data_IF_316665166194
#
_entry.id   IF_316665166194
#
_cell.length_a   1.000
_cell.length_b   1.000
_cell.length_c   1.000
_cell.angle_alpha   90.00
_cell.angle_beta   90.00
_cell.angle_gamma   90.00
#
_symmetry.space_group_name_H-M   'P 1'
#
loop_
_entity.id
_entity.type
_entity.pdbx_description
1 polymer ?
#
# COMPACT_ATOMS: atom_id res chain seq x y z
N UNK A 1 -13.81 -0.08 9.37
CA UNK A 1 -12.44 0.99 8.37
C UNK A 1 -13.59 1.77 6.99
N UNK A 2 -13.10 2.80 6.68
CA UNK A 2 -13.48 3.88 5.94
C UNK A 2 -13.53 3.29 4.46
N UNK A 3 -14.97 3.37 4.05
CA UNK A 3 -14.98 2.97 2.45
C UNK A 3 -13.95 3.20 1.75
N UNK A 4 -13.48 4.47 1.58
CA UNK A 4 -12.93 5.14 0.80
C UNK A 4 -11.33 4.28 1.17
N UNK A 5 -10.96 3.95 2.13
CA UNK A 5 -9.42 3.45 2.58
C UNK A 5 -9.71 2.25 2.11
N UNK A 6 -10.84 1.25 2.05
CA UNK A 6 -10.79 -0.09 1.56
C UNK A 6 -10.66 -0.23 0.02
N UNK A 7 -11.71 0.59 -0.68
CA UNK A 7 -11.40 1.02 -1.73
C UNK A 7 -9.67 1.25 -2.58
N UNK A 8 -9.58 2.24 -1.79
CA UNK A 8 -7.98 2.80 -2.22
C UNK A 8 -7.00 1.31 -2.05
N UNK A 9 -7.27 0.33 -0.59
CA UNK A 9 -5.68 -0.50 -1.25
C UNK A 9 -6.34 -1.90 -1.93
N UNK A 10 -8.21 -1.52 -2.10
CA UNK A 10 -8.21 -3.25 -3.17
C UNK A 10 -7.75 -2.08 -4.68
N UNK A 11 -7.64 -0.57 -4.99
CA UNK A 11 -7.51 0.04 -5.59
C UNK A 11 -5.66 -0.28 -6.22
N UNK A 12 -4.96 -0.29 -5.37
CA UNK A 12 -3.70 -0.22 -5.50
C UNK A 12 -3.10 -2.02 -5.53
N UNK A 13 -3.68 -3.06 -5.66
CA UNK A 13 -3.74 -4.61 -5.41
C UNK A 13 -4.42 -4.75 -7.01
N UNK A 14 -5.54 -4.28 -7.50
CA UNK A 14 -5.55 -3.94 -8.69
C UNK A 14 -4.19 -3.87 -9.92
N UNK A 15 -4.16 -2.55 -9.37
CA UNK A 15 -2.59 -2.08 -10.06
C UNK A 15 -1.57 -3.49 -10.27
N UNK A 16 -1.35 -3.79 -9.55
CA UNK A 16 -0.27 -4.91 -9.10
C UNK A 16 -0.25 -6.00 -9.90
N UNK A 17 -2.30 -6.43 -10.26
CA UNK A 17 -2.43 -7.69 -10.52
C UNK A 17 -2.63 -7.39 -11.81
N UNK A 18 -3.29 -6.15 -12.42
CA UNK A 18 -2.93 -5.45 -14.15
C UNK A 18 -1.44 -5.47 -14.34
N UNK A 19 -0.61 -5.72 -14.07
CA UNK A 19 0.90 -5.34 -14.37
C UNK A 19 1.21 -3.88 -14.03
N UNK A 20 0.64 -3.04 -14.53
CA UNK A 20 0.80 -1.78 -14.37
C UNK A 20 2.25 -1.39 -14.29
N UNK A 21 2.58 -0.13 -14.99
CA UNK A 21 4.27 0.23 -15.30
C UNK A 21 4.65 1.45 -14.86
N UNK A 22 5.77 1.37 -14.71
CA UNK A 22 6.51 2.80 -14.44
C UNK A 22 6.83 3.90 -15.45
N UNK A 23 5.76 4.94 -15.55
CA UNK A 23 6.93 5.86 -16.48
C UNK A 23 6.57 7.27 -16.09
N UNK A 24 7.59 8.04 -15.70
CA UNK A 24 7.80 9.75 -15.10
C UNK A 24 6.67 10.20 -15.87
N UNK A 25 5.83 11.04 -14.75
CA UNK A 25 4.98 12.36 -14.81
C UNK A 25 3.58 11.40 -15.49
N UNK A 26 3.64 10.14 -15.30
CA UNK A 26 2.12 9.37 -16.01
C UNK A 26 0.97 9.23 -15.05
N UNK A 27 -0.07 9.68 -15.19
CA UNK A 27 -1.02 9.63 -13.98
C UNK A 27 -2.47 8.09 -14.49
N UNK A 28 -2.31 7.45 -14.62
CA UNK A 28 -3.11 6.03 -15.07
C UNK A 28 -3.26 6.07 -16.32
N UNK A 29 -2.74 6.45 -17.43
CA UNK A 29 -2.88 6.47 -19.01
C UNK A 29 -2.97 4.93 -19.31
N UNK A 30 -3.70 4.48 -20.04
CA UNK A 30 -3.32 2.79 -20.89
C UNK A 30 -3.62 3.04 -22.17
N UNK A 31 -3.79 1.67 -22.52
CA UNK A 31 -3.84 1.77 -24.25
C UNK A 31 -5.55 2.01 -24.62
N UNK A 32 -5.06 3.23 -25.49
CA UNK A 32 -4.20 3.18 -26.85
C UNK A 32 -3.17 4.31 -26.61
N UNK A 33 -3.59 4.97 -25.22
CA UNK A 33 -2.74 6.22 -25.46
C UNK A 33 -1.05 5.70 -24.91
N UNK A 34 -1.00 4.49 -24.01
CA UNK A 34 -0.50 4.02 -23.62
C UNK A 34 0.94 3.11 -24.67
N UNK A 35 1.92 3.45 -25.72
CA UNK A 35 2.34 2.87 -25.99
C UNK A 35 3.82 3.26 -26.46
N UNK A 36 5.17 2.54 -27.38
CA UNK A 36 6.52 2.84 -27.38
C UNK A 36 6.67 4.42 -27.72
N UNK A 37 5.71 5.06 -28.35
CA UNK A 37 6.24 6.20 -29.21
C UNK A 37 5.53 7.35 -27.56
N UNK A 38 4.40 7.15 -26.85
CA UNK A 38 3.85 7.99 -25.77
C UNK A 38 5.40 7.73 -25.03
N UNK A 39 5.32 6.29 -24.72
CA UNK A 39 6.79 5.94 -23.51
C UNK A 39 8.11 6.86 -23.52
N UNK A 40 8.61 6.92 -24.73
CA UNK A 40 9.76 7.66 -25.10
C UNK A 40 9.47 8.84 -25.16
N UNK A 41 7.90 9.71 -25.49
CA UNK A 41 7.89 10.85 -25.07
C UNK A 41 8.30 11.54 -23.63
N UNK A 42 7.51 10.97 -22.94
CA UNK A 42 7.95 10.60 -21.71
C UNK A 42 9.05 10.81 -20.81
N UNK A 43 9.75 9.98 -21.14
CA UNK A 43 10.86 9.60 -20.78
C UNK A 43 12.25 10.57 -21.49
N UNK A 44 11.81 11.33 -22.44
CA UNK A 44 12.58 11.76 -23.26
C UNK A 44 13.91 12.66 -22.61
N UNK A 45 13.77 13.45 -21.60
CA UNK A 45 14.87 13.99 -21.16
C UNK A 45 15.20 13.56 -19.66
N UNK A 46 14.64 12.18 -19.00
CA UNK A 46 14.59 12.05 -17.74
C UNK A 46 16.61 11.16 -17.48
N UNK A 47 17.12 10.87 -18.30
CA UNK A 47 18.53 10.42 -18.41
C UNK A 47 18.35 9.19 -18.47
N UNK A 48 19.79 8.45 -17.89
CA UNK A 48 19.54 6.91 -18.02
C UNK A 48 20.53 6.44 -16.70
N UNK A 49 20.67 5.04 -17.06
CA UNK A 49 21.68 4.62 -16.15
C UNK A 49 22.61 3.39 -16.46
N UNK A 50 23.63 2.73 -15.54
CA UNK A 50 24.58 1.59 -16.11
C UNK A 50 23.62 0.49 -15.88
N UNK A 51 23.05 -0.55 -16.63
CA UNK A 51 23.19 -1.55 -17.21
C UNK A 51 23.98 -2.96 -17.34
N UNK A 52 24.58 -3.46 -16.63
CA UNK A 52 25.59 -4.50 -16.98
C UNK A 52 27.03 -4.07 -17.43
N UNK A 53 26.86 -2.85 -17.29
CA UNK A 53 28.56 -1.77 -17.78
C UNK A 53 27.98 -1.46 -19.14
N UNK A 54 26.93 -1.21 -19.20
CA UNK A 54 26.56 -0.31 -20.62
C UNK A 54 24.86 0.95 -19.92
N UNK A 55 25.56 1.76 -20.88
CA UNK A 55 24.26 3.02 -20.62
C UNK A 55 23.08 2.76 -21.35
N UNK A 56 22.06 2.39 -20.47
CA UNK A 56 20.98 2.22 -20.89
C UNK A 56 20.39 3.54 -20.43
N UNK A 57 19.47 4.28 -21.28
CA UNK A 57 18.45 5.06 -21.13
C UNK A 57 17.07 4.58 -20.57
N UNK A 58 16.72 5.37 -19.32
CA UNK A 58 15.58 5.56 -18.61
C UNK A 58 13.86 4.84 -19.91
N UNK A 59 14.26 5.86 -20.75
CA UNK A 59 13.18 5.50 -21.91
C UNK A 59 13.05 4.07 -22.70
N UNK A 60 14.72 3.75 -22.47
CA UNK A 60 14.53 2.00 -23.13
C UNK A 60 13.88 0.95 -21.82
N UNK A 61 14.47 1.50 -20.56
CA UNK A 61 13.87 0.13 -19.72
C UNK A 61 12.54 0.47 -19.40
N UNK A 62 11.55 1.57 -19.95
CA UNK A 62 10.42 1.73 -19.87
C UNK A 62 9.85 1.09 -20.68
N UNK A 63 10.26 1.38 -21.87
CA UNK A 63 9.85 0.43 -23.32
C UNK A 63 9.62 -1.08 -23.04
N UNK A 64 10.72 -1.45 -22.48
CA UNK A 64 11.33 -2.67 -22.47
C UNK A 64 10.23 -3.50 -21.30
N UNK A 65 10.03 -2.46 -20.34
CA UNK A 65 9.29 -3.18 -18.94
C UNK A 65 7.97 -3.16 -19.82
N UNK A 66 7.23 -2.29 -20.39
CA UNK A 66 6.11 -2.33 -21.15
C UNK A 66 5.96 -3.65 -22.07
N UNK A 67 7.21 -3.38 -23.09
CA UNK A 67 7.08 -4.86 -24.15
C UNK A 67 6.59 -5.87 -23.21
N UNK A 68 7.34 -6.41 -22.54
CA UNK A 68 7.17 -7.50 -21.28
C UNK A 68 5.60 -7.62 -20.86
N UNK A 69 4.99 -7.00 -20.60
CA UNK A 69 3.60 -6.74 -20.09
C UNK A 69 2.98 -7.11 -21.19
N UNK A 70 3.05 -6.44 -22.09
CA UNK A 70 2.00 -6.58 -23.55
C UNK A 70 2.02 -8.33 -23.35
N UNK A 71 3.20 -8.77 -23.74
CA UNK A 71 3.52 -9.61 -24.72
C UNK A 71 3.14 -10.86 -23.49
N UNK A 72 3.36 -10.78 -22.35
CA UNK A 72 2.58 -11.27 -20.99
C UNK A 72 1.22 -11.69 -20.98
N UNK A 73 0.19 -10.56 -21.67
CA UNK A 73 -0.93 -10.97 -21.54
C UNK A 73 -1.96 -9.36 -21.46
N UNK A 74 -0.93 -8.48 -20.35
CA UNK A 74 -1.82 -7.12 -19.78
C UNK A 74 -1.79 -6.08 -20.41
N UNK A 75 -1.68 -5.85 -21.50
CA UNK A 75 -1.63 -5.01 -23.19
C UNK A 75 -3.20 -3.96 -22.47
N UNK A 76 -4.33 -4.22 -22.15
CA UNK A 76 -5.48 -4.07 -22.46
C UNK A 76 -5.74 -3.31 -20.87
N UNK A 77 -5.54 -3.74 -19.94
CA UNK A 77 -5.67 -3.91 -18.73
C UNK A 77 -4.71 -2.87 -17.88
N UNK A 78 -3.00 -2.97 -18.31
CA UNK A 78 -1.77 -2.36 -17.59
C UNK A 78 -2.46 -0.72 -17.75
N UNK A 79 -2.09 -0.18 -16.77
CA UNK A 79 -2.19 1.32 -16.64
C UNK A 79 -0.47 1.65 -16.69
N UNK A 80 -0.06 2.71 -16.76
CA UNK A 80 1.20 3.51 -16.47
C UNK A 80 0.72 4.47 -15.11
N UNK A 81 1.95 4.54 -14.28
CA UNK A 81 2.21 5.57 -13.44
C UNK A 81 3.18 5.96 -13.40
N UNK A 82 3.69 7.15 -12.42
CA UNK A 82 5.20 7.82 -11.76
C UNK A 82 4.22 7.37 -10.37
N UNK A 83 5.39 7.22 -9.62
CA UNK A 83 5.24 7.08 -7.81
C UNK A 83 4.23 8.08 -7.42
N UNK A 84 3.50 9.03 -7.62
CA UNK A 84 2.64 10.10 -7.07
C UNK A 84 1.39 9.93 -7.75
N UNK A 85 1.73 9.06 -9.33
CA UNK A 85 0.47 9.31 -9.82
C UNK A 85 -0.57 8.11 -9.80
N UNK A 86 0.24 7.09 -9.19
CA UNK A 86 -0.63 5.70 -8.52
C UNK A 86 -1.63 6.68 -8.12
N UNK A 87 -1.61 7.25 -6.74
CA UNK A 87 -2.40 7.50 -5.70
C UNK A 87 -3.40 8.85 -6.34
N UNK A 88 -2.81 10.00 -6.92
CA UNK A 88 -3.06 11.02 -7.63
C UNK A 88 -4.15 11.02 -8.87
N UNK A 89 -3.94 9.96 -9.64
CA UNK A 89 -5.26 9.14 -10.43
C UNK A 89 -6.11 8.77 -9.53
N UNK A 90 -6.42 8.25 -8.22
CA UNK A 90 -7.59 7.24 -7.67
C UNK A 90 -8.22 8.66 -6.88
N UNK A 91 -7.15 9.45 -6.35
CA UNK A 91 -8.04 10.39 -5.67
C UNK A 91 -8.35 12.00 -6.48
N UNK A 92 -8.14 12.02 -7.65
CA UNK A 92 -9.04 12.31 -8.17
C UNK A 92 -10.44 11.98 -9.07
N UNK A 93 -10.12 10.77 -9.67
CA UNK A 93 -11.01 9.88 -9.30
C UNK A 93 -12.56 9.96 -8.26
N UNK A 94 -12.22 10.17 -7.28
CA UNK A 94 -13.25 9.95 -6.07
C UNK A 94 -13.03 11.51 -5.95
N UNK A 95 -12.77 12.18 -6.00
CA UNK A 95 -13.03 13.81 -6.04
C UNK A 95 -12.46 14.27 -4.53
N UNK A 96 -11.37 13.70 -4.27
CA UNK A 96 -10.74 14.05 -2.69
C UNK A 96 -9.41 14.87 -2.58
N UNK A 97 -8.95 14.99 -3.83
CA UNK A 97 -8.31 16.09 -4.36
C UNK A 97 -8.90 17.07 -5.39
N UNK A 98 -8.70 18.19 -5.78
CA UNK A 98 -8.86 18.97 -6.95
C UNK A 98 -8.31 18.84 -8.30
N UNK A 99 -6.71 18.82 -7.91
CA UNK A 99 -5.53 18.74 -8.78
C UNK A 99 -4.49 18.25 -8.81
N UNK A 100 -3.66 17.84 -8.96
CA UNK A 100 -2.13 16.74 -9.39
C UNK A 100 -1.29 17.50 -8.04
N UNK A 101 -0.95 16.27 -7.54
CA UNK A 101 0.07 16.43 -6.36
C UNK A 101 1.42 15.65 -6.51
N UNK A 102 2.67 16.36 -6.56
CA UNK A 102 3.62 15.64 -6.38
C UNK A 102 3.86 14.91 -5.07
N UNK A 103 4.68 13.67 -4.95
CA UNK A 103 5.38 12.99 -4.09
C UNK A 103 5.17 13.98 -2.29
N UNK A 104 6.04 15.14 -3.20
CA UNK A 104 6.03 15.83 -1.48
C UNK A 104 4.59 16.85 -1.65
N UNK A 105 3.77 17.22 -2.38
CA UNK A 105 2.50 17.61 -2.12
C UNK A 105 1.43 16.59 -1.14
N UNK A 106 1.60 15.44 -1.95
CA UNK A 106 0.59 14.50 -1.22
C UNK A 106 1.38 14.20 0.58
N UNK A 107 2.65 14.50 0.59
CA UNK A 107 3.49 14.26 1.58
C UNK A 107 2.52 15.37 3.19
N UNK A 108 2.17 16.73 2.33
CA UNK A 108 1.68 17.91 2.95
C UNK A 108 0.45 17.41 3.51
N UNK A 109 -0.24 16.79 3.12
CA UNK A 109 -1.43 16.15 3.33
C UNK A 109 -1.67 14.95 4.44
N UNK A 110 -0.54 15.00 4.95
CA UNK A 110 -0.03 13.63 6.12
C UNK A 110 0.34 14.34 7.41
N UNK A 111 -0.59 14.13 8.05
CA UNK A 111 0.35 13.75 9.65
C UNK A 111 1.37 12.82 9.78
N UNK A 112 2.50 13.45 10.32
CA UNK A 112 3.25 12.82 10.74
C UNK A 112 3.44 11.76 11.67
N UNK A 113 3.97 10.59 11.88
CA UNK A 113 4.06 9.23 12.83
C UNK A 113 4.76 8.63 12.62
N UNK A 114 4.63 7.78 13.55
CA UNK A 114 6.08 6.57 13.68
C UNK A 114 5.92 5.11 13.49
N UNK A 115 4.83 4.63 13.52
CA UNK A 115 4.66 3.34 13.28
C UNK A 115 3.60 3.46 11.97
N UNK A 116 3.97 2.60 10.58
CA UNK A 116 3.44 1.77 10.05
C UNK A 116 2.10 1.59 10.08
N UNK A 117 0.99 1.97 9.18
CA UNK A 117 -0.11 0.84 9.62
C UNK A 117 -0.84 0.91 7.70
N UNK A 118 -2.25 -0.10 7.72
CA UNK A 118 -2.38 -0.44 6.65
C UNK A 118 -3.47 1.15 5.99
N UNK A 119 -3.08 1.53 5.11
CA UNK A 119 -3.68 2.98 4.18
C UNK A 119 -2.21 4.00 4.85
N UNK A 120 -1.45 3.52 5.71
CA UNK A 120 -0.06 4.97 5.85
C UNK A 120 0.39 4.87 4.37
N UNK A 121 1.11 6.28 4.18
CA UNK A 121 1.62 6.62 2.89
C UNK A 121 3.46 6.75 3.45
N UNK A 122 4.43 6.44 2.90
CA UNK A 122 5.90 6.37 3.66
C UNK A 122 6.21 6.67 2.03
N UNK A 123 7.43 7.66 2.72
CA UNK A 123 8.13 8.41 1.73
C UNK A 123 9.71 8.15 1.57
N UNK A 124 10.46 8.39 0.82
CA UNK A 124 12.07 8.53 0.56
C UNK A 124 11.71 10.46 0.79
N UNK A 125 12.34 10.96 1.62
CA UNK A 125 12.75 12.13 1.57
C UNK A 125 14.65 13.02 1.06
N UNK A 126 14.32 13.64 0.66
CA UNK A 126 16.29 14.45 0.77
C UNK A 126 16.22 16.05 1.06
N UNK A 127 16.59 16.74 1.67
CA UNK A 127 16.44 17.92 2.02
C UNK A 127 15.65 18.55 2.23
N UNK A 128 14.40 17.31 3.51
CA UNK A 128 13.02 17.58 3.79
C UNK A 128 11.78 17.86 2.75
N UNK A 129 12.19 17.67 1.47
CA UNK A 129 11.45 17.23 0.18
C UNK A 129 10.94 15.80 0.02
N UNK A 130 9.43 15.26 -0.22
CA UNK A 130 9.54 13.93 -0.54
C UNK A 130 9.86 14.16 -1.87
N UNK A 131 10.97 12.86 -2.18
CA UNK A 131 11.50 12.45 -3.59
C UNK A 131 10.73 11.18 -3.89
N UNK A 132 9.91 10.48 -3.37
CA UNK A 132 9.75 8.87 -3.43
C UNK A 132 8.18 8.82 -2.71
N UNK A 133 7.00 8.18 -3.17
CA UNK A 133 6.20 7.36 -2.03
C UNK A 133 5.80 6.08 -2.34
N UNK A 134 5.60 5.62 -1.23
CA UNK A 134 4.89 4.18 -1.77
C UNK A 134 3.16 3.98 -0.34
N UNK A 135 3.11 3.07 -0.68
CA UNK A 135 1.66 3.06 0.19
C UNK A 135 1.13 1.78 1.13
N UNK A 136 1.25 1.98 2.29
CA UNK A 136 0.98 0.75 2.87
C UNK A 136 -0.13 -0.20 2.93
N UNK A 137 -0.07 -1.55 2.63
CA UNK A 137 -1.56 -2.01 2.58
C UNK A 137 -1.75 -3.25 4.15
N UNK A 138 -0.71 -3.29 4.39
CA UNK A 138 -0.88 -3.78 5.85
C UNK A 138 0.14 -3.48 7.09
N UNK A 139 0.63 -3.68 7.84
CA UNK A 139 1.71 -3.10 8.81
C UNK A 139 3.18 -3.52 8.48
N UNK A 140 3.09 -4.47 7.24
CA UNK A 140 4.45 -5.12 6.73
C UNK A 140 4.43 -5.20 5.46
N UNK A 141 3.73 -4.87 4.74
CA UNK A 141 3.43 -4.59 3.28
C UNK A 141 3.29 -3.42 3.01
N UNK A 142 4.07 -3.25 1.44
CA UNK A 142 3.72 -1.54 0.79
C UNK A 142 3.41 -1.93 -0.62
N UNK A 143 2.59 -1.17 -1.20
CA UNK A 143 2.45 -1.15 -2.90
C UNK A 143 3.20 0.05 -3.09
N UNK A 144 3.86 -0.07 -4.43
CA UNK A 144 4.74 1.48 -5.19
C UNK A 144 4.78 1.04 -6.26
N UNK A 145 4.65 2.55 -6.94
CA UNK A 145 5.48 2.58 -8.51
C UNK A 145 6.57 2.67 -8.37
N UNK A 146 7.71 1.58 -8.20
CA UNK A 146 8.85 1.00 -8.25
C UNK A 146 10.03 2.25 -8.61
N UNK A 147 9.69 1.88 -9.45
CA UNK A 147 10.66 2.74 -11.21
C UNK A 147 10.28 2.03 -12.26
N UNK A 148 11.27 2.27 -13.62
CA UNK A 148 11.04 1.75 -14.66
C UNK A 148 11.17 0.57 -15.11
N UNK A 149 11.90 -0.54 -14.40
CA UNK A 149 11.97 -2.08 -14.57
C UNK A 149 10.88 -2.83 -13.85
N UNK A 150 10.40 -1.79 -12.96
CA UNK A 150 9.33 -2.83 -11.89
C UNK A 150 8.25 -2.35 -11.70
N UNK A 151 7.63 -1.44 -12.51
CA UNK A 151 6.28 -1.08 -12.75
C UNK A 151 5.56 -0.81 -10.81
N UNK A 152 4.86 -1.52 -11.05
CA UNK A 152 3.92 -0.97 -10.07
C UNK A 152 4.22 -2.75 -8.96
N UNK A 153 4.36 -2.69 -7.65
CA UNK A 153 5.17 -3.71 -7.13
C UNK A 153 4.45 -3.59 -5.41
N UNK A 154 3.62 -5.17 -5.45
CA UNK A 154 3.81 -5.42 -3.74
C UNK A 154 4.90 -5.81 -3.40
N UNK A 155 5.43 -5.57 -1.69
CA UNK A 155 6.14 -5.97 -1.28
C UNK A 155 6.23 -5.56 0.08
N UNK A 156 7.21 -6.29 0.86
CA UNK A 156 7.49 -6.16 2.26
C UNK A 156 8.24 -4.56 2.58
N UNK A 157 7.57 -4.05 3.38
CA UNK A 157 8.32 -2.99 4.29
C UNK A 157 9.03 -2.60 4.78
N UNK A 158 10.50 -2.14 4.02
CA UNK A 158 11.90 -2.00 5.18
C UNK A 158 11.99 -0.94 5.78
N UNK A 159 12.26 -0.64 6.84
CA UNK A 159 12.16 1.11 7.33
C UNK A 159 13.25 1.54 7.04
N UNK A 160 14.49 1.25 7.03
CA UNK A 160 15.83 1.34 6.25
C UNK A 160 15.64 1.89 5.31
N UNK A 161 14.54 1.68 4.45
CA UNK A 161 14.47 2.37 3.12
C UNK A 161 13.16 3.77 2.67
N UNK A 162 12.89 4.15 4.00
CA UNK A 162 12.05 5.24 4.44
C UNK A 162 12.46 5.79 5.04
N UNK A 163 11.96 7.21 5.43
CA UNK A 163 12.29 8.44 6.76
C UNK A 163 11.59 8.88 7.06
N UNK A 164 10.13 8.53 6.62
CA UNK A 164 8.84 9.52 7.02
C UNK A 164 8.35 8.68 6.66
N UNK A 165 6.69 8.24 7.83
CA UNK A 165 5.71 7.85 7.54
C UNK A 165 4.44 8.80 7.36
N UNK A 166 3.86 9.22 6.98
CA UNK A 166 2.74 10.02 6.72
C UNK A 166 1.18 8.93 6.93
N UNK A 167 0.44 9.44 7.97
CA UNK A 167 -1.20 9.34 8.10
C UNK A 167 -1.91 10.40 7.29
N UNK A 168 -2.48 9.85 5.90
CA UNK A 168 -3.42 11.19 5.23
C UNK A 168 -4.28 11.68 6.01
N UNK A 169 -4.89 12.47 5.89
CA UNK A 169 -5.69 13.25 6.98
C UNK A 169 -7.21 13.15 6.10
N UNK A 170 -7.45 12.49 4.52
CA UNK A 170 -7.98 11.83 3.77
C UNK A 170 -8.81 10.83 3.85
N UNK A 171 -8.09 10.24 5.12
CA UNK A 171 -9.19 8.80 4.80
C UNK A 171 -9.33 8.70 6.25
N UNK A 172 -10.39 8.03 7.00
CA UNK A 172 -10.97 8.33 8.51
C UNK A 172 -10.37 7.03 8.69
N UNK A 173 -9.38 7.08 9.90
CA UNK A 173 -8.78 5.81 10.65
C UNK A 173 -8.81 5.41 11.63
N UNK A 174 -10.44 6.03 12.11
CA UNK A 174 -11.84 5.89 13.59
C UNK A 174 -10.80 6.65 14.54
N UNK A 175 -11.35 6.54 15.56
CA UNK A 175 -10.53 7.36 16.94
C UNK A 175 -8.87 6.89 17.16
N UNK A 176 -8.13 7.20 17.60
CA UNK A 176 -6.64 7.19 18.08
C UNK A 176 -6.99 6.55 19.29
N UNK A 177 -6.27 5.08 19.51
CA UNK A 177 -6.63 4.30 20.76
C UNK A 177 -5.63 5.35 21.66
N UNK A 178 -6.24 5.61 22.83
CA UNK A 178 -5.73 6.13 24.25
C UNK A 178 -4.70 5.68 24.32
N UNK A 179 -3.40 6.24 24.95
CA UNK A 179 -2.26 5.81 25.33
C UNK A 179 -2.14 4.88 26.21
N UNK A 180 -1.54 3.31 25.98
CA UNK A 180 -1.60 2.15 27.12
C UNK A 180 -3.02 1.22 26.65
N UNK A 181 -3.69 1.56 25.58
CA UNK A 181 -4.62 0.55 25.00
C UNK A 181 -3.82 -0.25 24.50
N UNK A 182 -4.17 -1.53 24.39
CA UNK A 182 -3.57 -2.82 23.93
C UNK A 182 -4.09 -3.53 22.79
N UNK A 183 -3.67 -3.38 22.23
CA UNK A 183 -3.80 -4.20 20.55
C UNK A 183 -3.32 -5.26 20.42
N UNK A 184 -3.97 -6.26 19.66
CA UNK A 184 -3.38 -7.29 19.13
C UNK A 184 -2.97 -7.83 17.97
N UNK A 185 -1.90 -7.53 17.97
CA UNK A 185 -1.03 -7.56 16.44
C UNK A 185 -1.06 -9.52 15.69
N UNK A 186 -2.01 -8.88 14.73
CA UNK A 186 -1.58 -10.55 13.65
C UNK A 186 -0.35 -11.02 12.95
N UNK A 187 0.15 -11.59 13.19
CA UNK A 187 1.40 -12.31 12.35
C UNK A 187 0.86 -13.07 10.89
N UNK A 188 0.75 -12.67 9.96
CA UNK A 188 0.17 -13.44 8.63
C UNK A 188 -1.62 -13.80 8.83
N UNK A 189 -1.91 -14.89 8.80
CA UNK A 189 -3.44 -15.07 8.23
C UNK A 189 -3.67 -15.99 9.27
N UNK A 190 -5.01 -15.08 9.90
CA UNK A 190 -5.25 -15.86 11.54
C UNK A 190 -6.35 -15.41 11.28
N UNK A 191 -7.88 -16.28 11.13
CA UNK A 191 -8.92 -16.68 11.10
C UNK A 191 -9.68 -15.92 13.06
N UNK A 192 -10.88 -15.70 12.51
CA UNK A 192 -11.28 -14.59 13.93
C UNK A 192 -13.07 -15.76 13.54
N UNK A 193 -13.18 -15.68 14.38
CA UNK A 193 -14.56 -16.35 14.89
C UNK A 193 -15.30 -15.85 15.69
N UNK A 194 -16.76 -16.42 15.96
CA UNK A 194 -17.75 -16.32 16.37
C UNK A 194 -17.69 -16.31 18.18
N UNK A 195 -16.28 -17.47 18.12
CA UNK A 195 -16.61 -17.89 19.72
C UNK A 195 -14.92 -18.49 19.71
N UNK A 196 -14.61 -18.30 21.48
CA UNK A 196 -13.12 -18.76 22.04
C UNK A 196 -12.84 -20.03 21.67
N UNK A 197 -13.12 -20.80 20.73
CA UNK A 197 -12.51 -21.81 20.13
C UNK A 197 -12.55 -22.28 18.58
N UNK A 198 -11.65 -23.59 18.06
CA UNK A 198 -11.77 -23.66 16.60
C UNK A 198 -12.68 -24.42 15.78
N UNK A 199 -13.78 -24.58 16.76
CA UNK A 199 -15.13 -25.59 16.00
C UNK A 199 -16.25 -24.31 16.22
N UNK A 200 -15.85 -23.17 16.86
CA UNK A 200 -16.89 -22.07 16.21
C UNK A 200 -17.11 -21.26 14.91
N UNK A 201 -18.23 -20.66 14.29
CA UNK A 201 -18.07 -20.67 12.87
C UNK A 201 -16.94 -19.05 12.65
N UNK A 202 -16.02 -19.20 11.05
CA UNK A 202 -15.51 -18.10 11.31
C UNK A 202 -16.38 -16.80 10.45
N UNK A 203 -15.60 -15.82 11.46
CA UNK A 203 -16.64 -14.73 10.80
C UNK A 203 -15.56 -13.91 9.60
N UNK A 204 -14.37 -14.23 9.50
CA UNK A 204 -13.40 -13.72 8.84
C UNK A 204 -11.80 -14.06 8.84
N UNK A 205 -10.57 -13.96 7.94
CA UNK A 205 -9.22 -13.99 8.24
C UNK A 205 -8.65 -12.42 8.75
N UNK A 206 -8.20 -12.59 9.38
CA UNK A 206 -7.40 -11.15 9.79
C UNK A 206 -5.91 -10.94 9.25
N UNK A 207 -5.12 -10.05 8.28
CA UNK A 207 -4.04 -10.44 7.87
C UNK A 207 -2.95 -9.53 8.42
N UNK A 208 -1.81 -9.65 9.14
CA UNK A 208 -1.03 -8.54 9.62
C UNK A 208 -1.88 -7.22 9.45
N UNK A 209 -2.60 -7.85 10.74
CA UNK A 209 -3.47 -6.06 11.15
C UNK A 209 -3.35 -6.19 12.59
N UNK A 210 -2.88 -4.91 12.99
CA UNK A 210 -3.61 -4.60 14.59
C UNK A 210 -5.20 -4.43 14.51
N UNK A 211 -5.48 -5.35 15.49
CA UNK A 211 -6.87 -5.59 15.88
C UNK A 211 -7.35 -5.03 17.70
N UNK A 212 -8.48 -4.30 17.68
CA UNK A 212 -8.93 -4.09 18.86
C UNK A 212 -8.25 -5.13 19.91
N UNK A 213 -8.03 -4.96 21.32
CA UNK A 213 -8.00 -5.73 22.42
C UNK A 213 -8.99 -5.73 23.12
N UNK A 214 -9.85 -6.31 23.28
CA UNK A 214 -11.28 -6.08 24.24
C UNK A 214 -10.83 -7.39 25.86
N UNK A 215 -10.33 -7.83 25.57
CA UNK A 215 -9.50 -8.69 26.85
C UNK A 215 -9.05 -10.19 26.37
N UNK A 216 -9.05 -10.79 27.69
CA UNK A 216 -8.57 -12.59 27.37
C UNK A 216 -9.99 -12.84 27.15
N UNK A 217 -10.77 -14.33 26.55
CA UNK A 217 -11.71 -14.61 26.66
C UNK A 217 -11.61 -15.13 28.14
N UNK A 218 -13.10 -15.07 28.50
CA UNK A 218 -13.75 -15.72 29.75
C UNK A 218 -13.37 -17.57 29.40
N UNK A 219 -13.06 -18.39 30.48
CA UNK A 219 -13.29 -19.39 30.72
C UNK A 219 -11.89 -19.99 29.87
N UNK A 220 -11.37 -19.34 28.40
CA UNK A 220 -10.81 -20.01 27.20
C UNK A 220 -9.39 -19.04 27.54
N UNK A 221 -8.12 -19.31 28.15
CA UNK A 221 -7.03 -18.25 28.06
C UNK A 221 -5.96 -18.38 27.13
N UNK A 222 -6.58 -18.95 25.53
CA UNK A 222 -5.85 -18.75 24.56
C UNK A 222 -6.55 -18.20 23.50
N UNK A 223 -7.11 -17.54 23.38
CA UNK A 223 -8.23 -16.91 23.09
C UNK A 223 -8.54 -15.22 23.25
N UNK A 224 -8.24 -14.55 22.75
CA UNK A 224 -8.28 -12.79 22.96
C UNK A 224 -9.76 -12.69 21.97
N UNK A 225 -10.69 -11.55 22.90
CA UNK A 225 -11.47 -10.62 22.40
C UNK A 225 -10.67 -9.96 21.72
N UNK A 226 -11.94 -9.44 20.77
CA UNK A 226 -11.82 -8.34 19.60
C UNK A 226 -12.87 -8.21 18.46
N UNK A 227 -12.62 -6.67 17.78
CA UNK A 227 -13.49 -6.39 17.26
C UNK A 227 -12.82 -6.89 15.29
N UNK A 228 -13.65 -7.59 14.87
CA UNK A 228 -13.65 -7.86 13.37
C UNK A 228 -14.75 -7.33 12.65
N UNK A 229 -14.89 -7.21 11.66
CA UNK A 229 -15.47 -6.43 10.31
C UNK A 229 -17.21 -5.29 11.13
N UNK A 230 -16.66 -5.19 12.07
CA UNK A 230 -17.89 -4.54 12.99
C UNK A 230 -18.44 -5.04 13.68
N UNK A 231 -17.98 -6.30 14.19
CA UNK A 231 -18.44 -7.55 14.91
C UNK A 231 -17.46 -7.74 16.13
N UNK A 232 -18.02 -8.33 17.70
CA UNK A 232 -17.02 -8.74 18.16
C UNK A 232 -16.74 -10.56 18.04
N UNK A 233 -15.48 -10.90 18.11
CA UNK A 233 -14.94 -11.81 17.47
C UNK A 233 -13.81 -12.51 18.60
N UNK A 234 -13.58 -13.76 18.38
CA UNK A 234 -12.41 -14.71 18.95
C UNK A 234 -11.41 -14.54 18.27
N UNK A 235 -10.21 -14.47 18.50
CA UNK A 235 -8.95 -14.79 17.78
C UNK A 235 -7.92 -14.93 18.61
N UNK A 236 -7.13 -16.62 17.97
CA UNK A 236 -5.57 -16.82 19.41
C UNK A 236 -5.27 -15.84 19.91
N UNK A 237 -4.86 -16.39 20.93
CA UNK A 237 -3.70 -15.47 21.63
C UNK A 237 -2.08 -16.29 21.84
N UNK A 238 -2.56 -17.69 20.71
CA UNK A 238 -0.59 -18.53 20.23
C UNK A 238 0.04 -17.00 19.72
N UNK A 239 1.50 -16.99 20.52
CA UNK A 239 2.20 -16.03 20.29
C UNK A 239 2.86 -16.44 18.62
N UNK A 240 3.03 -17.43 17.97
CA UNK A 240 2.99 -18.09 16.57
C UNK A 240 2.19 -16.86 15.75
N UNK A 241 1.25 -16.03 16.46
CA UNK A 241 0.31 -16.13 15.25
C UNK A 241 -0.44 -14.26 15.71
N UNK A 242 -0.51 -14.20 17.42
CA UNK A 242 -0.63 -13.00 17.78
C UNK A 242 0.17 -12.44 18.62
N UNK A 243 0.27 -11.14 19.08
CA UNK A 243 1.08 -10.99 20.21
C UNK A 243 0.33 -9.44 20.62
N UNK A 244 -0.02 -9.38 21.94
CA UNK A 244 -0.21 -7.97 22.99
C UNK A 244 0.40 -6.90 22.66
N UNK A 245 0.52 -5.66 21.75
CA UNK A 245 0.83 -4.62 21.74
C UNK A 245 0.66 -3.15 22.66
N UNK A 246 1.26 -2.47 23.13
CA UNK A 246 1.15 -1.48 23.81
C UNK A 246 0.79 -0.17 22.48
N UNK A 247 0.31 0.47 22.34
CA UNK A 247 -0.18 1.69 21.35
C UNK A 247 -0.41 3.18 21.94
#
# INVERSE_FOLDING_TARGET
MDKNLSEFIAYLQDQVDNGSIYVYGAQGQKAPVVNERWIRKMERDTGGTIVSGHYTSYANIAVTAWKMKVEAGYGDVLRAFDCSGLVVFWLLQKKLIDHDKTANGLMGLCETVSEPQAGFWVFRTSNGRATHIGYMVSDTELIEAKGRAYGVVKREYKPKEWNRIGKPKIFDFGPEPEPGEKKIRVKGNVRVRTGNGPDYPKIGTAHDELLPYLGQADEAPNWYRTVFDSQEGYITSNKRYTELVEV
#
